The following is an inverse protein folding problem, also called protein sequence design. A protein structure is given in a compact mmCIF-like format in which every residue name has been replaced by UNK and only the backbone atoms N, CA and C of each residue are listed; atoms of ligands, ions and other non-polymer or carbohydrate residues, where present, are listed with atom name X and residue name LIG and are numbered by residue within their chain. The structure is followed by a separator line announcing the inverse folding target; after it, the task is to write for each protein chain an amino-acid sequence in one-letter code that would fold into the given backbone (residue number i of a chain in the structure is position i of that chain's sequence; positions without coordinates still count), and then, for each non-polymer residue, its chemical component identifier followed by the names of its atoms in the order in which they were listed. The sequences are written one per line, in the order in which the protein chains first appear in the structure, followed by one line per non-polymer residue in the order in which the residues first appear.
data_IF_505161635959
#
_entry.id   IF_505161635959
#
_cell.length_a   1.000
_cell.length_b   1.000
_cell.length_c   1.000
_cell.angle_alpha   90.00
_cell.angle_beta   90.00
_cell.angle_gamma   90.00
#
_symmetry.space_group_name_H-M   'P 1'
#
loop_
_entity.id
_entity.type
_entity.pdbx_description
1 polymer ?
#
# COMPACT_ATOMS: atom_id res chain seq x y z
N UNK A 1 -1.71 -29.86 -42.24
CA UNK A 1 -1.19 -29.55 -40.94
C UNK A 1 -2.17 -29.59 -39.76
N UNK A 2 -1.98 -30.33 -38.51
CA UNK A 2 -3.07 -29.86 -37.39
C UNK A 2 -2.78 -28.84 -37.19
N UNK A 3 -3.99 -27.59 -35.55
CA UNK A 3 -3.42 -26.66 -35.36
C UNK A 3 -2.01 -26.90 -34.82
N UNK A 4 -1.76 -25.41 -34.94
CA UNK A 4 -0.44 -25.36 -33.57
C UNK A 4 -0.59 -25.22 -32.54
N UNK A 5 -0.08 -26.45 -31.44
CA UNK A 5 -0.84 -25.82 -30.57
C UNK A 5 0.74 -25.69 -29.25
N UNK A 6 0.26 -24.40 -28.34
CA UNK A 6 0.84 -24.24 -27.34
C UNK A 6 1.81 -25.12 -26.67
N UNK A 7 2.89 -24.76 -25.97
CA UNK A 7 3.50 -25.67 -24.75
C UNK A 7 2.35 -26.49 -24.16
N UNK A 8 1.24 -25.78 -23.65
CA UNK A 8 -0.05 -26.52 -22.56
C UNK A 8 -0.96 -27.03 -23.35
N UNK A 9 -0.16 -27.73 -24.56
CA UNK A 9 -1.29 -28.83 -25.47
C UNK A 9 -2.55 -27.95 -26.11
N UNK A 10 -2.60 -26.39 -25.88
CA UNK A 10 -4.14 -26.00 -26.15
C UNK A 10 -3.51 -25.42 -27.35
N UNK A 11 -4.55 -24.98 -28.11
CA UNK A 11 -4.57 -24.48 -29.55
C UNK A 11 -4.88 -22.46 -29.19
N UNK A 12 -4.47 -21.80 -29.55
CA UNK A 12 -4.91 -20.32 -29.99
C UNK A 12 -6.03 -19.82 -29.36
N UNK A 13 -6.91 -20.44 -30.01
CA UNK A 13 -8.63 -20.23 -29.76
C UNK A 13 -8.97 -20.83 -28.01
N UNK A 14 -8.49 -21.71 -27.66
CA UNK A 14 -8.97 -22.37 -26.72
C UNK A 14 -8.14 -21.54 -25.16
N UNK A 15 -7.15 -21.23 -25.62
CA UNK A 15 -6.27 -20.50 -24.76
C UNK A 15 -6.43 -18.35 -24.49
N UNK A 16 -7.69 -18.63 -25.56
CA UNK A 16 -8.15 -16.94 -25.65
C UNK A 16 -9.34 -17.49 -24.78
N UNK A 17 -10.49 -18.12 -25.07
CA UNK A 17 -11.54 -18.95 -24.41
C UNK A 17 -11.07 -19.04 -22.80
N UNK A 18 -10.15 -19.31 -22.92
CA UNK A 18 -9.84 -19.45 -20.91
C UNK A 18 -9.45 -18.07 -20.48
N UNK A 19 -8.56 -17.71 -21.41
CA UNK A 19 -8.21 -16.05 -20.86
C UNK A 19 -9.27 -14.98 -20.63
N UNK A 20 -10.14 -15.17 -21.94
CA UNK A 20 -11.41 -14.26 -21.77
C UNK A 20 -12.38 -14.56 -20.18
N UNK A 21 -12.11 -15.85 -20.24
CA UNK A 21 -13.03 -16.37 -19.09
C UNK A 21 -12.75 -15.75 -17.36
N UNK A 22 -11.21 -15.99 -18.09
CA UNK A 22 -10.44 -15.42 -16.98
C UNK A 22 -10.67 -14.22 -16.23
N UNK A 23 -10.38 -13.15 -17.75
CA UNK A 23 -10.70 -11.75 -17.26
C UNK A 23 -12.08 -11.05 -16.90
N UNK A 24 -12.83 -11.99 -17.40
CA UNK A 24 -14.56 -11.60 -17.37
C UNK A 24 -14.92 -11.93 -15.64
N UNK A 25 -14.62 -12.82 -15.30
CA UNK A 25 -14.62 -13.15 -14.02
C UNK A 25 -13.55 -12.42 -12.47
N UNK A 26 -12.28 -11.95 -13.20
CA UNK A 26 -11.59 -11.21 -12.31
C UNK A 26 -12.49 -10.06 -12.32
N UNK A 27 -12.95 -8.87 -13.48
CA UNK A 27 -13.56 -7.73 -13.40
C UNK A 27 -14.82 -8.23 -12.60
N UNK A 28 -15.76 -9.07 -12.45
CA UNK A 28 -16.67 -9.58 -11.64
C UNK A 28 -16.31 -9.48 -10.18
N UNK A 29 -15.22 -10.45 -10.34
CA UNK A 29 -15.06 -10.28 -8.55
C UNK A 29 -14.44 -8.71 -8.18
N UNK A 30 -13.74 -8.35 -8.55
CA UNK A 30 -13.17 -7.18 -8.44
C UNK A 30 -14.15 -5.94 -8.48
N UNK A 31 -15.29 -5.90 -9.08
CA UNK A 31 -16.52 -4.60 -9.11
C UNK A 31 -17.19 -5.08 -8.56
N UNK A 32 -17.70 -6.33 -7.60
CA UNK A 32 -18.30 -6.99 -6.44
C UNK A 32 -17.71 -6.87 -4.82
N UNK A 33 -16.47 -7.11 -4.81
CA UNK A 33 -15.78 -7.36 -3.51
C UNK A 33 -14.58 -5.96 -3.55
N UNK A 34 -14.31 -5.29 -4.16
CA UNK A 34 -13.07 -5.03 -4.64
C UNK A 34 -11.69 -5.61 -4.82
N UNK A 35 -10.45 -4.70 -4.70
CA UNK A 35 -9.37 -5.12 -4.74
C UNK A 35 -9.00 -6.16 -3.94
N UNK A 36 -8.42 -7.45 -3.99
CA UNK A 36 -7.19 -8.33 -3.70
C UNK A 36 -6.51 -7.94 -2.90
N UNK A 37 -5.37 -7.20 -3.78
CA UNK A 37 -4.44 -6.47 -3.00
C UNK A 37 -4.83 -4.68 -3.46
N UNK A 38 -5.75 -4.35 -2.23
CA UNK A 38 -5.98 -3.38 -2.32
C UNK A 38 -5.16 -2.23 -2.20
N UNK A 39 -5.26 -1.06 -3.35
CA UNK A 39 -4.83 0.48 -3.27
C UNK A 39 -3.43 0.19 -2.98
N UNK A 40 -2.98 -0.50 -3.30
CA UNK A 40 -0.95 -0.65 -3.67
C UNK A 40 -0.34 0.63 -4.23
N UNK A 41 0.35 1.35 -3.69
CA UNK A 41 1.00 2.05 -4.67
C UNK A 41 1.72 1.47 -5.70
N UNK A 42 2.34 0.22 -5.51
CA UNK A 42 3.25 -0.13 -6.03
C UNK A 42 2.10 -0.96 -7.43
N UNK A 43 1.32 -2.03 -7.00
CA UNK A 43 0.76 -2.78 -7.65
C UNK A 43 -0.76 -2.04 -8.53
N UNK A 44 -0.99 -0.72 -8.48
CA UNK A 44 -1.78 -0.18 -9.05
C UNK A 44 -1.68 -0.47 -10.96
N UNK A 45 -0.05 -0.40 -10.70
CA UNK A 45 0.32 -0.87 -12.65
C UNK A 45 -0.26 -1.83 -12.80
N UNK A 46 0.07 -2.71 -11.65
CA UNK A 46 -0.64 -4.24 -12.24
C UNK A 46 -2.26 -4.69 -12.82
N UNK A 47 -3.13 -3.54 -12.17
CA UNK A 47 -4.29 -3.50 -12.35
C UNK A 47 -4.52 -2.91 -13.99
N UNK A 48 -3.83 -1.31 -14.01
CA UNK A 48 -4.36 -0.81 -15.14
C UNK A 48 -3.35 -0.73 -16.37
N UNK A 49 -2.12 -1.19 -16.12
CA UNK A 49 -1.54 -1.83 -17.35
C UNK A 49 -2.24 -3.13 -18.24
N UNK A 50 -2.76 -4.10 -17.99
CA UNK A 50 -3.55 -4.84 -18.39
C UNK A 50 -4.90 -3.97 -19.08
N UNK A 51 -5.32 -3.41 -18.44
CA UNK A 51 -6.83 -2.62 -18.65
C UNK A 51 -6.24 -1.86 -19.54
N UNK A 52 -5.26 -0.91 -19.52
CA UNK A 52 -5.07 -0.31 -20.70
C UNK A 52 -4.47 -1.07 -21.96
N UNK A 53 -4.27 -2.30 -22.24
CA UNK A 53 -3.69 -3.27 -23.28
C UNK A 53 -4.84 -3.30 -23.50
N UNK A 54 -6.13 -3.90 -22.86
CA UNK A 54 -7.56 -3.99 -23.13
C UNK A 54 -8.10 -2.77 -23.81
N UNK A 55 -8.17 -1.98 -23.34
CA UNK A 55 -9.00 -0.89 -23.73
C UNK A 55 -8.40 -0.25 -25.14
N UNK A 56 -6.97 -0.16 -25.49
CA UNK A 56 -6.06 0.13 -26.72
C UNK A 56 -6.26 -0.97 -27.84
N UNK A 57 -5.97 -2.21 -27.62
CA UNK A 57 -5.75 -3.41 -28.32
C UNK A 57 -7.16 -4.39 -28.56
N UNK A 58 -7.81 -4.60 -27.58
CA UNK A 58 -8.65 -5.75 -28.21
C UNK A 58 -9.22 -5.59 -28.92
N UNK A 59 -9.55 -6.88 -29.93
CA UNK A 59 -10.47 -6.72 -30.71
C UNK A 59 -11.73 -7.05 -30.60
N UNK A 60 -12.26 -7.76 -29.71
CA UNK A 60 -13.55 -7.53 -29.18
C UNK A 60 -14.06 -6.11 -28.53
N UNK A 61 -14.65 -5.33 -29.20
CA UNK A 61 -15.27 -4.15 -28.57
C UNK A 61 -16.14 -4.19 -26.79
N UNK A 62 -16.38 -5.10 -27.00
CA UNK A 62 -16.65 -5.25 -25.14
C UNK A 62 -15.79 -5.65 -24.59
N UNK A 63 -15.04 -6.49 -24.72
CA UNK A 63 -13.89 -6.16 -23.93
C UNK A 63 -12.54 -5.15 -23.82
N UNK A 64 -12.71 -4.43 -24.86
CA UNK A 64 -12.28 -2.68 -24.78
C UNK A 64 -13.09 -2.22 -23.64
N UNK A 65 -14.44 -2.00 -24.33
CA UNK A 65 -15.24 -1.35 -23.39
C UNK A 65 -15.32 -1.56 -21.65
N UNK A 66 -14.86 -3.00 -21.21
CA UNK A 66 -14.51 -3.70 -19.81
C UNK A 66 -13.01 -2.91 -19.72
N UNK A 67 -12.37 -3.33 -20.57
CA UNK A 67 -10.89 -2.28 -20.22
C UNK A 67 -10.59 -0.81 -19.51
N UNK A 68 -11.75 -0.03 -20.41
CA UNK A 68 -11.98 1.39 -20.00
C UNK A 68 -12.69 1.46 -19.23
N UNK A 69 -13.59 0.49 -18.38
CA UNK A 69 -13.99 1.04 -17.13
C UNK A 69 -13.76 0.67 -16.09
N UNK A 70 -12.75 -0.24 -16.33
CA UNK A 70 -11.66 -1.09 -15.28
C UNK A 70 -11.02 0.37 -14.90
N UNK A 71 -10.14 0.77 -16.15
CA UNK A 71 -9.53 1.98 -16.10
C UNK A 71 -10.42 3.05 -14.77
N UNK A 72 -11.22 3.36 -15.48
CA UNK A 72 -11.90 4.28 -14.67
C UNK A 72 -12.15 3.92 -13.21
N UNK A 73 -12.64 2.35 -12.84
CA UNK A 73 -12.91 2.39 -11.66
C UNK A 73 -11.45 2.45 -10.66
N UNK A 74 -10.20 1.43 -11.30
CA UNK A 74 -8.90 1.46 -10.55
C UNK A 74 -8.76 3.12 -10.28
N UNK A 75 -8.93 3.91 -10.92
CA UNK A 75 -8.34 5.21 -10.86
C UNK A 75 -9.12 6.22 -10.01
N UNK A 76 -10.47 6.13 -10.40
CA UNK A 76 -11.63 6.59 -9.27
C UNK A 76 -11.19 6.30 -7.38
N UNK A 77 -10.81 4.88 -7.30
CA UNK A 77 -10.57 4.32 -6.16
C UNK A 77 -8.81 5.48 -5.61
N UNK A 78 -8.61 5.74 -6.36
CA UNK A 78 -6.92 6.08 -6.62
C UNK A 78 -7.11 7.69 -6.52
N UNK A 79 -8.03 8.57 -7.31
CA UNK A 79 -8.38 10.24 -7.16
C UNK A 79 -9.07 10.61 -6.01
N UNK A 80 -10.00 9.29 -5.56
CA UNK A 80 -10.61 10.00 -3.93
C UNK A 80 -10.19 9.77 -3.19
N UNK A 81 -8.73 9.37 -2.97
CA UNK A 81 -7.75 9.43 -2.18
C UNK A 81 -6.23 10.02 -2.43
N UNK A 82 -6.25 10.81 -3.89
CA UNK A 82 -5.38 11.35 -4.32
C UNK A 82 -4.86 12.55 -3.51
N UNK A 83 -3.46 12.71 -2.83
CA UNK A 83 -2.99 14.47 -2.33
C UNK A 83 -1.78 14.44 -2.93
N UNK A 84 -1.82 15.67 -4.01
CA UNK A 84 -0.62 16.22 -4.84
C UNK A 84 -0.13 15.17 -5.77
N UNK A 85 -0.66 14.24 -6.34
CA UNK A 85 -0.01 12.73 -7.16
C UNK A 85 0.39 11.75 -6.24
N UNK A 86 0.15 11.75 -4.67
CA UNK A 86 0.09 10.51 -4.11
C UNK A 86 -0.92 9.88 -3.65
N UNK A 87 -1.07 8.35 -3.92
CA UNK A 87 -1.99 8.06 -2.88
C UNK A 87 -1.85 7.40 -1.60
N UNK A 88 -3.04 8.11 -0.91
CA UNK A 88 -3.18 8.46 0.65
C UNK A 88 -3.48 7.16 1.20
N UNK A 89 -4.10 6.66 2.85
CA UNK A 89 -5.17 5.92 3.25
C UNK A 89 -4.40 4.66 3.28
N UNK A 90 -5.13 3.81 3.92
CA UNK A 90 -4.39 2.08 4.30
C UNK A 90 -4.26 1.59 2.84
N UNK A 91 -3.22 0.64 3.03
CA UNK A 91 -2.83 -0.13 1.55
C UNK A 91 -2.47 -1.55 2.03
N UNK A 92 -2.54 -2.17 1.08
CA UNK A 92 -1.90 -3.53 1.08
C UNK A 92 -1.06 -3.86 0.24
N UNK A 93 0.00 -4.72 0.34
CA UNK A 93 1.17 -5.09 -0.47
C UNK A 93 1.66 -3.50 -0.73
N UNK A 94 2.29 -3.04 -0.14
CA UNK A 94 3.26 -1.79 -0.13
C UNK A 94 4.52 -2.20 0.07
N UNK A 95 5.59 -1.90 -0.23
CA UNK A 95 6.68 -1.83 -0.16
C UNK A 95 7.76 -1.06 0.45
N UNK A 96 8.73 -1.41 1.19
CA UNK A 96 9.34 -0.61 2.62
C UNK A 96 9.65 0.59 1.85
N UNK A 97 10.42 0.79 0.67
CA UNK A 97 10.76 2.41 -0.10
C UNK A 97 9.71 3.21 -0.57
N UNK A 98 8.52 2.24 -1.30
CA UNK A 98 7.09 3.12 -1.21
C UNK A 98 6.62 3.83 -0.41
N UNK A 99 6.79 3.16 1.17
CA UNK A 99 5.66 3.40 2.42
C UNK A 99 6.46 4.75 2.74
N UNK A 100 7.76 4.52 3.06
CA UNK A 100 8.85 5.75 3.20
C UNK A 100 9.13 6.54 1.99
N UNK A 101 8.92 6.43 1.07
CA UNK A 101 9.04 7.67 0.05
C UNK A 101 7.65 7.23 -0.87
N UNK A 102 6.46 7.57 -0.86
CA UNK A 102 5.68 7.54 -1.47
C UNK A 102 5.23 7.96 -2.97
N UNK A 103 6.24 9.22 -3.08
CA UNK A 103 6.70 9.87 -4.63
C UNK A 103 7.56 8.91 -5.30
N UNK A 104 7.72 8.17 -5.46
CA UNK A 104 8.88 6.50 -5.84
C UNK A 104 7.89 5.73 -6.77
N UNK A 105 6.34 5.25 -5.91
CA UNK A 105 5.51 4.70 -6.38
C UNK A 105 5.33 4.77 -7.84
N UNK A 106 4.36 3.67 -8.13
CA UNK A 106 4.18 3.71 -9.79
C UNK A 106 2.77 4.28 -9.64
N UNK A 107 2.03 4.52 -8.32
CA UNK A 107 0.50 5.35 -8.23
C UNK A 107 1.42 6.84 -8.07
N UNK A 108 2.75 7.45 -8.17
CA UNK A 108 2.81 8.92 -8.06
C UNK A 108 2.88 9.28 -9.55
N UNK A 109 3.44 7.98 -10.14
CA UNK A 109 3.84 8.41 -11.67
C UNK A 109 2.70 8.30 -12.19
N UNK A 110 1.53 7.56 -12.13
CA UNK A 110 -0.03 7.67 -12.77
C UNK A 110 -0.64 9.09 -12.23
N UNK A 111 -0.30 9.60 -11.09
CA UNK A 111 -0.97 10.70 -10.40
C UNK A 111 -0.29 12.45 -11.22
N UNK A 112 1.32 11.89 -11.66
CA UNK A 112 1.99 13.15 -12.92
C UNK A 112 1.07 12.55 -14.09
N UNK A 113 0.98 11.34 -14.70
CA UNK A 113 0.11 10.99 -16.17
C UNK A 113 -1.24 11.51 -16.13
N UNK A 114 -1.84 11.24 -15.37
CA UNK A 114 -3.52 11.04 -15.22
C UNK A 114 -4.13 12.38 -14.72
N UNK A 115 -3.71 12.93 -13.33
CA UNK A 115 -4.05 13.60 -12.84
C UNK A 115 -3.20 14.97 -12.91
N UNK A 116 -1.99 15.14 -13.66
CA UNK A 116 -1.02 16.55 -13.70
C UNK A 116 -0.51 16.94 -12.40
N UNK A 117 -0.29 15.99 -11.42
CA UNK A 117 0.02 16.29 -10.03
C UNK A 117 1.43 15.64 -9.61
N UNK A 118 2.34 16.04 -8.62
CA UNK A 118 3.38 15.17 -8.51
C UNK A 118 4.58 15.60 -9.37
N UNK A 119 5.38 14.64 -9.27
CA UNK A 119 6.60 15.02 -9.76
C UNK A 119 6.51 13.79 -11.59
N UNK A 120 7.47 13.99 -12.27
CA UNK A 120 7.59 12.94 -13.55
C UNK A 120 8.47 11.62 -12.91
N UNK A 121 7.80 10.56 -13.53
CA UNK A 121 8.69 9.57 -13.07
C UNK A 121 8.30 8.29 -14.13
N UNK A 122 9.15 7.64 -14.60
CA UNK A 122 9.23 7.11 -15.73
C UNK A 122 8.36 5.72 -15.32
N UNK A 123 7.35 5.09 -15.60
CA UNK A 123 7.42 3.49 -15.64
C UNK A 123 6.56 3.28 -16.51
N UNK A 124 6.63 1.48 -16.94
CA UNK A 124 6.19 1.04 -17.66
C UNK A 124 4.48 0.69 -17.71
N UNK A 125 3.57 1.12 -16.99
CA UNK A 125 2.24 1.08 -16.76
C UNK A 125 2.06 2.58 -17.59
N UNK A 126 2.35 3.64 -16.86
CA UNK A 126 2.53 4.71 -17.83
C UNK A 126 2.58 4.52 -19.06
N UNK A 127 3.37 4.14 -19.62
CA UNK A 127 3.61 3.90 -21.16
C UNK A 127 2.75 3.21 -22.09
N UNK A 128 1.97 2.24 -21.39
CA UNK A 128 1.29 1.46 -21.46
C UNK A 128 -0.41 2.53 -21.92
N UNK A 129 -0.68 2.87 -20.48
CA UNK A 129 -1.73 4.26 -20.68
C UNK A 129 -1.82 4.96 -21.56
N UNK A 130 -0.79 5.39 -21.96
CA UNK A 130 -0.66 6.76 -22.97
C UNK A 130 -0.92 5.82 -24.58
N UNK A 131 0.04 4.78 -24.26
CA UNK A 131 -0.40 4.18 -25.88
C UNK A 131 -1.57 3.84 -25.92
N UNK A 132 -2.76 3.41 -25.30
CA UNK A 132 -3.85 3.15 -24.88
C UNK A 132 -4.57 3.98 -25.89
N UNK A 133 -4.69 5.19 -25.84
CA UNK A 133 -5.35 5.86 -26.13
C UNK A 133 -6.46 5.98 -25.44
N UNK A 134 -6.47 5.37 -23.88
CA UNK A 134 -7.37 6.06 -22.66
C UNK A 134 -7.69 7.66 -22.07
N UNK A 135 -8.69 7.97 -22.42
CA UNK A 135 -8.61 9.41 -21.53
C UNK A 135 -9.69 8.91 -20.06
N UNK A 136 -9.43 9.73 -19.62
CA UNK A 136 -9.86 9.59 -18.17
C UNK A 136 -11.32 10.73 -18.01
N UNK A 137 -12.01 9.87 -17.48
CA UNK A 137 -13.43 11.18 -17.51
C UNK A 137 -13.04 12.49 -16.80
N UNK A 138 -13.52 13.48 -17.33
CA UNK A 138 -13.63 14.45 -16.50
C UNK A 138 -14.01 14.72 -15.06
N UNK A 139 -14.62 14.07 -14.64
CA UNK A 139 -15.24 13.78 -13.17
C UNK A 139 -14.17 13.32 -12.61
N UNK A 140 -13.55 12.22 -12.67
CA UNK A 140 -12.25 11.82 -12.33
C UNK A 140 -11.76 12.79 -11.45
N UNK A 141 -10.80 13.70 -13.21
CA UNK A 141 -9.97 14.12 -12.61
C UNK A 141 -10.47 15.91 -12.19
N UNK A 142 -12.05 15.94 -11.82
CA UNK A 142 -12.24 16.75 -10.28
C UNK A 142 -12.38 16.27 -9.53
N UNK A 143 -12.15 14.97 -9.21
CA UNK A 143 -12.76 14.25 -7.81
C UNK A 143 -11.09 14.38 -7.54
N UNK A 144 -10.15 14.04 -8.46
CA UNK A 144 -8.64 14.23 -8.06
C UNK A 144 -8.47 15.21 -6.83
N UNK A 145 -8.69 16.40 -7.92
CA UNK A 145 -8.52 17.81 -7.60
C UNK A 145 -8.76 18.70 -6.83
N UNK A 146 -10.57 18.28 -6.46
CA UNK A 146 -11.56 18.89 -5.30
C UNK A 146 -11.03 18.55 -4.10
N UNK A 147 -10.33 19.55 -3.07
CA UNK A 147 -10.22 19.29 -1.51
C UNK A 147 -10.95 20.64 -0.91
N UNK A 148 -11.92 21.53 -1.78
CA UNK A 148 -12.03 22.43 -1.00
C UNK A 148 -12.48 22.35 0.24
N UNK A 149 -13.38 21.12 0.39
CA UNK A 149 -14.17 20.26 1.52
C UNK A 149 -13.38 19.17 2.02
N UNK A 150 -13.00 18.98 3.41
CA UNK A 150 -13.00 18.06 3.86
C UNK A 150 -13.84 16.78 3.80
N UNK A 151 -13.42 15.17 3.45
CA UNK A 151 -14.60 14.28 3.39
C UNK A 151 -14.28 12.87 4.16
N UNK A 152 -15.01 12.38 4.00
CA UNK A 152 -14.84 10.99 4.63
C UNK A 152 -15.21 9.91 3.14
N UNK A 153 -14.24 8.93 3.22
CA UNK A 153 -14.17 7.65 2.02
C UNK A 153 -14.32 6.65 2.89
N UNK A 154 -15.03 5.94 2.30
CA UNK A 154 -15.23 4.68 2.82
C UNK A 154 -15.37 3.57 1.53
N UNK A 155 -14.73 2.62 1.71
CA UNK A 155 -14.87 1.42 0.63
C UNK A 155 -14.60 0.06 1.68
N UNK A 156 -15.26 -0.86 0.53
CA UNK A 156 -15.02 -2.07 0.75
C UNK A 156 -14.10 -2.69 0.08
N UNK A 157 -13.14 -3.51 0.43
CA UNK A 157 -12.08 -4.49 -0.42
C UNK A 157 -12.02 -5.93 0.02
N UNK A 158 -11.15 -6.76 -0.41
CA UNK A 158 -11.24 -7.96 -0.09
C UNK A 158 -9.58 -8.93 0.38
N UNK A 159 -9.85 -9.82 1.01
CA UNK A 159 -8.15 -10.38 1.02
C UNK A 159 -8.26 -11.03 -0.23
N UNK A 160 -6.65 -11.10 -0.18
CA UNK A 160 -6.27 -12.66 -1.22
C UNK A 160 -6.55 -13.95 -1.20
N UNK A 161 -7.61 -14.21 -1.61
CA UNK A 161 -7.56 -15.59 -0.78
C UNK A 161 -5.86 -16.68 -1.51
N UNK A 162 -6.37 -17.25 -1.02
CA UNK A 162 -4.67 -18.53 -1.21
C UNK A 162 -4.87 -19.28 -2.79
N UNK A 163 -4.67 -18.15 -3.72
CA UNK A 163 -4.46 -18.57 -4.66
C UNK A 163 -2.74 -19.72 -4.93
N UNK A 164 -2.31 -19.77 -4.15
CA UNK A 164 -0.93 -20.63 -4.08
C UNK A 164 -1.11 -22.17 -3.71
N UNK A 165 -2.08 -22.52 -3.24
CA UNK A 165 -2.29 -24.25 -3.30
C UNK A 165 -3.06 -24.64 -3.97
N UNK A 166 -4.31 -23.73 -4.74
CA UNK A 166 -5.09 -24.90 -5.50
C UNK A 166 -4.85 -25.22 -6.50
N UNK A 167 -3.86 -25.20 -7.18
CA UNK A 167 -3.45 -25.58 -8.43
C UNK A 167 -3.98 -25.20 -9.71
N UNK A 168 -4.36 -25.80 -10.97
CA UNK A 168 -4.80 -25.15 -11.66
C UNK A 168 -6.52 -24.36 -11.46
N UNK A 169 -6.99 -25.29 -10.60
CA UNK A 169 -8.24 -25.06 -10.18
C UNK A 169 -8.55 -24.00 -9.21
N UNK A 170 -7.15 -22.90 -8.88
CA UNK A 170 -7.19 -22.15 -8.14
C UNK A 170 -7.84 -20.75 -8.82
N UNK A 171 -8.27 -20.67 -10.03
CA UNK A 171 -8.95 -19.71 -10.84
C UNK A 171 -10.75 -19.88 -10.80
N UNK A 172 -10.73 -20.50 -9.88
CA UNK A 172 -12.41 -20.92 -9.92
C UNK A 172 -13.00 -19.93 -8.86
N UNK A 173 -13.07 -18.51 -9.48
CA UNK A 173 -13.29 -17.30 -8.80
C UNK A 173 -14.76 -17.48 -7.92
N UNK A 174 -15.91 -18.33 -8.40
CA UNK A 174 -17.35 -18.75 -7.72
C UNK A 174 -17.12 -19.54 -6.40
N UNK A 175 -15.97 -20.05 -6.54
CA UNK A 175 -16.03 -20.37 -5.20
C UNK A 175 -14.69 -19.79 -3.89
N UNK A 176 -14.88 -18.62 -4.00
CA UNK A 176 -13.93 -18.12 -3.18
C UNK A 176 -15.01 -17.55 -1.89
N UNK A 177 -14.18 -17.51 -0.73
CA UNK A 177 -14.58 -17.12 0.29
C UNK A 177 -13.62 -16.16 0.73
N UNK A 178 -14.05 -14.47 0.35
CA UNK A 178 -13.34 -13.42 0.59
C UNK A 178 -13.34 -12.75 1.79
N UNK A 179 -12.70 -12.33 2.94
CA UNK A 179 -12.67 -12.10 3.75
C UNK A 179 -12.92 -10.11 3.73
N UNK A 180 -13.53 -9.26 3.49
CA UNK A 180 -13.87 -7.93 3.58
C UNK A 180 -13.04 -7.11 4.57
N UNK A 181 -12.40 -6.11 3.92
CA UNK A 181 -11.31 -5.27 4.67
C UNK A 181 -12.50 -4.03 4.31
N UNK A 182 -12.32 -3.72 5.38
CA UNK A 182 -13.13 -2.39 5.40
C UNK A 182 -12.32 -1.10 5.76
N UNK A 183 -12.53 -0.04 4.42
CA UNK A 183 -11.41 1.15 4.67
C UNK A 183 -12.29 1.84 5.08
N UNK A 184 -11.70 3.31 5.80
CA UNK A 184 -12.08 4.35 6.24
C UNK A 184 -10.31 5.25 5.69
N UNK A 185 -10.93 6.38 5.29
CA UNK A 185 -9.90 7.54 5.33
C UNK A 185 -10.63 8.93 5.22
N UNK A 186 -10.32 9.73 5.71
CA UNK A 186 -10.41 11.17 5.91
C UNK A 186 -9.68 12.15 5.50
N UNK A 187 -10.42 12.43 4.67
CA UNK A 187 -9.27 13.07 3.35
C UNK A 187 -9.53 15.09 3.40
N UNK A 188 -8.47 15.48 3.41
CA UNK A 188 -8.32 16.89 3.55
C UNK A 188 -7.11 17.43 2.51
N UNK A 189 -7.30 18.71 2.33
CA UNK A 189 -6.22 19.72 1.42
C UNK A 189 -4.91 19.31 1.62
N UNK A 190 -4.58 19.20 3.26
CA UNK A 190 -3.46 19.35 3.75
C UNK A 190 -3.09 17.84 4.05
N UNK A 191 -4.13 16.87 4.49
CA UNK A 191 -3.14 15.71 5.05
C UNK A 191 -4.78 14.40 4.46
N UNK A 192 -4.11 13.26 4.31
CA UNK A 192 -5.06 12.41 3.99
C UNK A 192 -4.90 11.33 5.45
N UNK A 193 -5.58 10.65 6.44
CA UNK A 193 -5.52 10.01 7.32
C UNK A 193 -6.62 8.64 7.07
N UNK A 194 -5.77 7.55 6.96
CA UNK A 194 -6.96 6.48 6.52
C UNK A 194 -6.37 5.19 7.23
N UNK A 195 -7.65 4.30 7.79
CA UNK A 195 -7.49 2.96 8.10
C UNK A 195 -8.10 2.05 7.50
N UNK A 196 -7.87 0.61 7.92
CA UNK A 196 -8.37 -0.92 7.59
C UNK A 196 -8.40 -1.18 8.53
N UNK A 197 -9.66 -2.34 8.59
CA UNK A 197 -10.15 -3.19 9.51
C UNK A 197 -10.72 -4.54 8.85
N UNK A 198 -10.02 -5.93 9.26
CA UNK A 198 -10.59 -6.89 8.74
C UNK A 198 -9.13 -7.55 7.96
N UNK A 199 -9.82 -8.79 6.93
CA UNK A 199 -8.67 -9.00 5.72
C UNK A 199 -7.04 -9.73 6.55
N UNK A 200 -7.01 -9.99 7.60
CA UNK A 200 -5.54 -10.35 7.76
C UNK A 200 -4.91 -10.90 6.69
N UNK A 201 -5.42 -12.26 6.06
CA UNK A 201 -4.98 -12.68 5.16
C UNK A 201 -4.09 -12.69 3.97
N UNK A 202 -3.42 -10.90 4.10
CA UNK A 202 -2.91 -10.79 3.25
C UNK A 202 -1.42 -10.81 3.44
N UNK A 203 -0.48 -12.01 2.48
CA UNK A 203 0.93 -12.06 2.45
C UNK A 203 1.49 -10.64 2.70
N UNK A 204 2.30 -10.32 3.22
CA UNK A 204 3.18 -9.23 2.96
C UNK A 204 2.46 -7.77 2.82
N UNK A 205 2.97 -6.41 4.16
CA UNK A 205 3.03 -5.34 3.76
C UNK A 205 1.70 -4.81 4.12
N UNK A 206 0.61 -5.27 4.47
CA UNK A 206 -0.60 -4.44 5.14
C UNK A 206 -0.36 -3.26 5.89
N UNK A 207 -0.35 -2.43 5.31
CA UNK A 207 -0.44 -1.10 5.92
C UNK A 207 -2.23 -0.95 6.66
N UNK A 208 -2.07 -1.01 8.28
CA UNK A 208 -3.46 -0.91 8.64
C UNK A 208 -3.81 0.44 8.85
N UNK A 209 -3.02 1.27 9.33
CA UNK A 209 -3.15 2.82 9.39
C UNK A 209 -2.37 3.54 8.01
N UNK A 210 -2.41 4.65 7.81
CA UNK A 210 -1.59 5.72 7.56
C UNK A 210 -2.09 7.23 7.61
N UNK A 211 -1.01 7.58 8.07
CA UNK A 211 -1.10 9.40 7.44
C UNK A 211 -0.43 9.53 6.67
N UNK A 212 -1.11 10.69 5.42
CA UNK A 212 -0.27 11.19 4.68
C UNK A 212 -0.16 12.59 4.00
N UNK A 213 0.75 13.75 4.14
CA UNK A 213 0.39 15.49 4.62
C UNK A 213 1.05 15.85 3.27
N UNK A 214 0.22 17.08 2.73
CA UNK A 214 0.55 17.66 1.82
C UNK A 214 2.32 18.38 1.72
N UNK A 215 2.88 18.16 0.95
CA UNK A 215 4.42 19.19 1.10
C UNK A 215 4.31 19.26 -0.63
N UNK A 216 4.80 20.81 -0.72
CA UNK A 216 4.69 21.79 -2.22
C UNK A 216 5.56 20.89 -2.93
N UNK A 217 7.07 20.61 -2.39
CA UNK A 217 8.20 20.22 -2.76
C UNK A 217 8.96 19.05 -1.66
N UNK A 218 7.92 17.65 -1.88
CA UNK A 218 8.63 16.63 -1.14
C UNK A 218 9.99 15.79 -1.46
N UNK A 219 10.72 15.90 -0.46
CA UNK A 219 12.41 16.00 -0.21
C UNK A 219 12.65 14.78 -0.79
N UNK A 220 12.47 13.90 -1.23
CA UNK A 220 12.07 12.60 -1.78
C UNK A 220 12.10 11.58 -0.50
N UNK A 221 11.84 12.50 0.80
CA UNK A 221 12.07 11.22 1.68
C UNK A 221 10.27 11.66 2.31
N UNK A 222 9.78 10.86 3.29
CA UNK A 222 8.51 10.46 3.67
C UNK A 222 7.70 12.00 4.48
N UNK A 223 6.67 12.36 3.58
CA UNK A 223 5.75 13.20 4.30
C UNK A 223 4.15 11.53 4.71
N UNK A 224 5.06 10.90 5.43
CA UNK A 224 4.12 9.79 5.72
C UNK A 224 4.62 9.57 7.15
N UNK A 225 3.26 9.36 8.47
CA UNK A 225 3.50 8.41 9.42
C UNK A 225 2.90 7.08 9.35
N UNK A 226 2.81 5.76 10.10
CA UNK A 226 2.29 4.72 9.85
C UNK A 226 2.80 3.62 11.63
N UNK A 227 2.02 2.63 11.87
CA UNK A 227 2.53 2.18 13.06
C UNK A 227 2.02 0.57 12.23
N UNK A 228 3.33 -0.07 13.08
CA UNK A 228 3.07 -1.69 12.55
C UNK A 228 3.64 -2.23 13.85
N UNK A 229 2.46 -3.36 14.04
CA UNK A 229 3.14 -4.68 15.02
C UNK A 229 3.84 -5.99 14.36
N UNK A 230 5.22 -6.50 14.54
CA UNK A 230 5.73 -7.32 14.05
C UNK A 230 4.95 -8.70 14.46
N UNK A 231 4.36 -9.31 14.00
CA UNK A 231 3.49 -10.50 14.25
C UNK A 231 4.10 -11.71 13.41
N UNK A 232 4.61 -11.70 12.84
CA UNK A 232 5.28 -12.88 11.99
C UNK A 232 7.04 -12.79 12.31
N UNK A 233 7.55 -11.61 13.11
CA UNK A 233 8.82 -11.38 12.86
C UNK A 233 9.40 -10.07 13.23
N UNK A 234 10.24 -9.96 13.98
CA UNK A 234 10.97 -8.80 14.51
C UNK A 234 11.11 -7.58 12.84
N UNK A 235 11.29 -8.46 12.21
CA UNK A 235 11.52 -7.94 10.75
C UNK A 235 10.25 -7.00 10.10
N UNK A 236 9.24 -8.24 10.52
CA UNK A 236 8.07 -7.36 9.76
C UNK A 236 7.75 -5.76 9.92
N UNK A 237 8.08 -5.80 11.09
CA UNK A 237 9.03 -3.94 11.96
C UNK A 237 9.46 -3.50 10.68
N UNK A 238 11.21 -3.92 10.83
CA UNK A 238 12.14 -4.20 10.02
C UNK A 238 11.81 -3.95 8.19
N UNK A 239 10.92 -5.09 8.06
CA UNK A 239 10.93 -4.98 6.60
C UNK A 239 10.73 -3.53 5.78
N UNK A 240 9.78 -2.27 6.82
CA UNK A 240 9.42 -1.14 6.96
C UNK A 240 10.65 -0.34 7.43
N UNK A 241 11.61 -0.65 8.49
CA UNK A 241 12.62 -0.05 9.03
C UNK A 241 13.92 -1.20 9.31
N UNK A 242 14.13 -1.59 8.28
CA UNK A 242 15.22 -2.96 7.63
C UNK A 242 16.73 -2.44 8.07
N UNK A 243 17.15 -3.26 9.39
CA UNK A 243 18.67 -3.67 10.17
C UNK A 243 18.69 -5.03 9.58
N UNK A 244 18.79 -5.57 9.28
CA UNK A 244 18.96 -6.80 8.18
C UNK A 244 17.96 -7.70 7.91
N UNK A 245 18.61 -7.21 6.32
CA UNK A 245 17.97 -8.10 5.23
C UNK A 245 18.10 -9.20 5.21
N UNK A 246 19.16 -9.55 5.66
CA UNK A 246 19.58 -11.22 5.64
C UNK A 246 18.54 -12.04 5.92
N UNK A 247 18.10 -11.69 7.54
CA UNK A 247 16.82 -12.05 8.24
C UNK A 247 15.42 -12.36 7.54
N UNK A 248 15.13 -10.91 7.40
CA UNK A 248 14.29 -10.62 5.98
C UNK A 248 13.80 -11.29 4.93
N UNK A 249 14.99 -11.89 4.39
CA UNK A 249 14.97 -12.50 2.88
C UNK A 249 14.59 -14.29 3.82
N UNK A 250 15.64 -14.06 4.68
CA UNK A 250 15.12 -15.66 5.22
C UNK A 250 13.94 -16.13 5.56
N UNK A 251 13.08 -15.02 6.20
CA UNK A 251 11.76 -14.80 6.87
C UNK A 251 10.84 -14.80 5.18
N UNK A 252 11.49 -14.32 4.53
CA UNK A 252 10.12 -14.17 3.72
C UNK A 252 10.12 -16.06 2.83
N UNK A 253 11.43 -16.60 2.99
CA UNK A 253 11.46 -17.75 2.12
C UNK A 253 11.18 -18.72 2.61
N UNK A 254 11.02 -18.92 4.51
CA UNK A 254 10.48 -19.46 5.31
C UNK A 254 9.04 -19.49 5.38
N UNK A 255 8.37 -18.16 5.18
CA UNK A 255 6.98 -18.05 4.90
C UNK A 255 6.78 -18.28 3.56
N UNK A 256 7.11 -18.49 2.60
CA UNK A 256 7.25 -19.43 1.78
C UNK A 256 6.35 -20.53 2.02
N UNK A 257 7.54 -21.29 2.71
CA UNK A 257 7.08 -22.99 3.33
C UNK A 257 6.00 -22.69 4.30
N UNK A 258 5.58 -21.51 4.68
CA UNK A 258 4.42 -21.69 5.90
C UNK A 258 3.20 -21.01 5.31
N UNK A 259 3.03 -20.68 4.11
CA UNK A 259 2.04 -19.93 3.40
C UNK A 259 1.00 -20.95 3.92
N UNK A 260 1.11 -22.19 3.90
CA UNK A 260 0.26 -23.17 4.00
C UNK A 260 -0.51 -23.93 5.38
N UNK A 261 -0.04 -22.85 6.37
CA UNK A 261 -0.58 -22.36 7.00
C UNK A 261 -1.89 -21.97 7.78
N UNK A 262 -3.01 -22.12 8.37
CA UNK A 262 -4.12 -21.07 8.86
C UNK A 262 -3.74 -20.00 9.00
N UNK A 263 -2.94 -20.03 10.05
CA UNK A 263 -3.15 -18.37 11.16
C UNK A 263 -1.24 -17.62 10.41
N UNK A 264 -1.56 -17.69 9.06
CA UNK A 264 -0.05 -16.78 8.46
C UNK A 264 -0.64 -15.62 8.22
N UNK A 265 -0.02 -14.74 9.02
CA UNK A 265 -0.61 -13.37 8.84
C UNK A 265 0.68 -12.52 8.69
N UNK A 266 0.61 -11.92 7.42
CA UNK A 266 1.51 -11.00 6.81
C UNK A 266 0.86 -9.76 6.66
N UNK A 267 1.50 -8.69 6.98
CA UNK A 267 1.64 -7.24 6.85
C UNK A 267 0.32 -6.66 8.18
N UNK A 268 -0.16 -7.55 8.09
CA UNK A 268 -1.52 -7.11 9.82
C UNK A 268 -1.02 -7.77 10.88
N UNK A 269 -1.71 -7.48 12.06
CA UNK A 269 -1.49 -8.02 13.37
C UNK A 269 -3.13 -8.44 13.84
N UNK A 270 -3.45 -9.62 14.13
CA UNK A 270 -4.58 -10.20 14.52
C UNK A 270 -4.73 -9.77 15.77
N UNK A 271 -3.40 -8.94 16.73
CA UNK A 271 -3.63 -8.45 17.87
C UNK A 271 -4.05 -6.85 17.74
N UNK A 272 -4.20 -6.27 16.42
CA UNK A 272 -4.31 -4.74 16.48
C UNK A 272 -6.19 -4.41 16.33
N UNK A 273 -6.35 -3.77 16.57
CA UNK A 273 -7.87 -3.10 16.42
C UNK A 273 -7.80 -2.15 16.29
N UNK A 274 -7.89 -1.13 14.96
CA UNK A 274 -7.62 0.33 14.63
C UNK A 274 -9.22 0.38 14.50
N UNK A 275 -9.85 2.13 15.11
CA UNK A 275 -10.65 2.99 14.97
C UNK A 275 -10.62 4.27 15.00
N UNK A 276 -11.12 4.49 13.87
CA UNK A 276 -11.09 6.32 13.02
C UNK A 276 -12.52 6.64 13.23
N UNK A 277 -12.58 8.27 13.63
CA UNK A 277 -13.06 9.40 13.58
C UNK A 277 -12.68 10.34 12.69
N UNK A 278 -12.72 10.55 11.55
CA UNK A 278 -12.30 11.74 11.31
C UNK A 278 -10.84 11.64 11.02
N UNK A 279 -10.32 12.93 11.59
CA UNK A 279 -8.80 12.95 11.75
C UNK A 279 -8.51 13.02 13.12
N UNK A 280 -9.01 11.67 13.77
CA UNK A 280 -8.34 11.12 14.83
C UNK A 280 -8.82 9.32 14.95
N UNK A 281 -7.57 8.75 15.24
CA UNK A 281 -7.42 7.35 15.35
C UNK A 281 -6.84 6.80 16.86
N UNK A 282 -7.33 5.96 16.94
CA UNK A 282 -6.84 4.78 18.18
C UNK A 282 -6.43 3.64 17.71
N UNK A 283 -5.13 3.01 17.79
CA UNK A 283 -4.80 1.62 17.83
C UNK A 283 -4.18 1.15 19.31
N UNK A 284 -5.08 -0.06 18.92
CA UNK A 284 -4.45 -0.91 20.32
C UNK A 284 -4.43 -2.30 19.75
N UNK A 285 -3.56 -3.25 20.66
CA UNK A 285 -3.02 -4.36 20.66
C UNK A 285 -3.65 -4.95 21.96
N UNK A 286 -3.63 -6.22 22.07
CA UNK A 286 -3.26 -7.37 22.95
C UNK A 286 -3.05 -8.88 22.63
N UNK A 287 -1.70 -8.26 22.88
CA UNK A 287 -0.74 -9.51 22.24
C UNK A 287 -0.71 -10.14 23.41
N UNK A 288 -0.57 -11.71 23.15
CA UNK A 288 -0.92 -12.46 24.16
C UNK A 288 0.61 -12.66 24.69
N UNK A 289 0.39 -13.15 25.97
CA UNK A 289 1.42 -13.49 26.84
C UNK A 289 2.61 -14.51 26.23
N UNK A 290 4.04 -14.68 25.98
CA UNK A 290 4.53 -15.79 24.83
C UNK A 290 4.57 -15.35 23.93
N UNK A 291 4.26 -14.10 22.87
CA UNK A 291 4.05 -13.83 21.80
C UNK A 291 5.73 -13.47 21.09
N UNK A 292 5.95 -13.99 20.30
CA UNK A 292 7.45 -14.06 20.14
C UNK A 292 8.42 -12.97 19.93
N UNK A 293 7.53 -11.30 19.44
CA UNK A 293 7.68 -10.51 18.88
C UNK A 293 6.54 -9.42 19.41
N UNK A 294 6.40 -9.25 20.85
CA UNK A 294 5.83 -8.55 21.13
C UNK A 294 6.53 -7.28 21.10
N UNK A 295 6.54 -6.22 20.31
CA UNK A 295 7.15 -4.90 19.62
C UNK A 295 5.72 -4.48 18.27
N UNK A 296 5.60 -2.94 19.29
CA UNK A 296 4.49 -2.10 18.52
C UNK A 296 5.65 -1.40 18.20
N UNK A 297 5.68 -0.66 16.71
CA UNK A 297 6.38 0.30 16.25
C UNK A 297 5.90 1.64 15.37
N UNK A 298 5.80 2.72 15.90
CA UNK A 298 5.39 3.86 14.78
C UNK A 298 6.30 4.76 14.52
N UNK A 299 6.19 4.55 12.64
CA UNK A 299 7.35 5.52 12.60
C UNK A 299 6.79 6.94 12.78
N UNK A 300 8.18 8.03 12.44
CA UNK A 300 8.02 9.20 12.51
C UNK A 300 8.85 9.62 11.30
N UNK A 301 8.59 10.53 10.61
CA UNK A 301 9.41 10.73 9.39
C UNK A 301 10.12 12.04 9.99
N UNK A 302 11.37 11.82 9.31
CA UNK A 302 12.64 12.93 9.78
C UNK A 302 12.17 14.16 9.22
N UNK A 303 11.35 14.85 8.36
CA UNK A 303 10.84 15.68 7.93
C UNK A 303 9.66 16.37 8.79
N UNK A 304 9.27 15.38 9.82
CA UNK A 304 8.47 15.93 10.78
C UNK A 304 9.34 17.22 11.81
N UNK A 305 8.54 18.58 12.21
CA UNK A 305 9.32 19.93 12.56
C UNK A 305 8.53 20.06 13.86
N UNK A 306 9.43 20.48 14.64
CA UNK A 306 9.19 21.09 15.92
C UNK A 306 8.70 20.43 16.65
N UNK A 307 8.97 18.59 16.84
CA UNK A 307 8.61 18.03 17.79
C UNK A 307 8.63 18.30 19.12
N UNK A 308 7.52 18.15 20.10
CA UNK A 308 7.84 18.44 21.34
C UNK A 308 7.02 17.13 22.41
N UNK A 309 7.54 16.27 23.61
CA UNK A 309 6.99 15.36 24.06
C UNK A 309 6.52 16.60 25.16
N UNK A 310 5.23 16.61 25.71
CA UNK A 310 4.77 17.41 26.78
C UNK A 310 4.49 16.76 28.21
N UNK A 311 4.28 17.34 29.32
CA UNK A 311 4.27 16.20 30.20
C UNK A 311 2.96 15.30 30.46
N UNK A 312 2.08 15.59 29.86
CA UNK A 312 0.83 14.77 29.60
C UNK A 312 1.39 13.67 28.64
N UNK A 313 2.61 13.11 27.97
CA UNK A 313 2.70 12.41 27.19
C UNK A 313 2.56 11.98 25.84
N UNK A 314 1.71 13.26 25.13
CA UNK A 314 1.95 13.63 23.91
C UNK A 314 2.93 13.84 23.54
N UNK A 315 2.97 13.67 22.23
CA UNK A 315 4.07 13.83 21.40
C UNK A 315 3.54 14.57 20.22
N UNK A 316 3.72 15.80 20.02
CA UNK A 316 3.11 17.03 18.87
C UNK A 316 4.62 16.99 17.78
N UNK A 317 4.29 17.13 16.50
CA UNK A 317 4.83 17.39 15.90
C UNK A 317 4.18 18.11 14.56
N UNK A 318 5.25 18.33 13.02
CA UNK A 318 4.65 18.99 12.24
C UNK A 318 5.22 18.46 11.20
N UNK A 319 3.98 18.10 10.04
CA UNK A 319 4.25 17.70 8.43
C UNK A 319 3.93 18.45 8.17
N UNK A 320 4.61 19.80 7.21
CA UNK A 320 3.89 20.40 5.98
C UNK A 320 3.31 21.74 7.16
N UNK A 321 1.74 21.65 6.12
CA UNK A 321 0.84 22.24 6.87
C UNK A 321 0.09 21.74 8.04
N UNK A 322 0.06 20.08 8.30
CA UNK A 322 -0.73 19.80 9.54
C UNK A 322 -0.11 19.70 10.27
N UNK A 323 -0.63 19.21 11.55
CA UNK A 323 -0.13 19.48 13.33
C UNK A 323 -0.78 17.78 13.51
N UNK A 324 0.34 17.00 14.04
CA UNK A 324 0.23 15.87 14.31
C UNK A 324 0.06 15.37 15.85
N UNK A 325 -0.52 15.43 16.50
CA UNK A 325 -0.62 14.61 17.77
C UNK A 325 -0.49 13.41 18.12
N UNK A 326 0.35 12.47 18.62
CA UNK A 326 0.59 11.29 19.01
C UNK A 326 0.36 11.10 20.58
N UNK A 327 -0.24 10.11 21.00
CA UNK A 327 -0.02 9.45 22.62
C UNK A 327 -0.30 8.18 22.66
N UNK A 328 0.59 7.71 22.84
CA UNK A 328 1.17 6.20 23.33
C UNK A 328 0.41 6.10 24.85
N UNK A 329 0.32 5.08 24.68
CA UNK A 329 -0.95 4.40 26.12
C UNK A 329 0.14 3.87 27.21
N UNK A 330 1.03 3.24 26.33
CA UNK A 330 2.80 2.74 27.93
C UNK A 330 3.53 3.65 27.33
N UNK A 331 4.59 3.85 28.12
CA UNK A 331 5.74 4.05 27.70
C UNK A 331 6.79 3.64 26.61
N UNK A 332 7.17 3.85 25.77
CA UNK A 332 7.98 3.72 24.32
C UNK A 332 9.66 4.30 24.74
N UNK A 333 10.68 3.81 23.75
CA UNK A 333 11.73 4.30 23.53
C UNK A 333 11.80 4.82 22.05
N UNK A 334 12.46 6.06 21.80
CA UNK A 334 13.10 6.23 20.34
C UNK A 334 14.07 5.42 20.41
N UNK A 335 14.07 4.62 19.14
CA UNK A 335 15.11 4.26 17.92
C UNK A 335 14.93 4.67 16.93
N UNK A 336 16.65 5.11 16.58
CA UNK A 336 16.81 5.88 15.02
C UNK A 336 16.49 4.44 14.38
N UNK A 337 16.04 5.01 12.43
CA UNK A 337 16.13 3.93 11.75
C UNK A 337 16.99 4.05 11.01
N UNK A 338 18.06 3.04 11.22
CA UNK A 338 19.23 2.62 10.29
C UNK A 338 19.19 1.85 9.25
N UNK A 339 18.99 2.78 8.42
CA UNK A 339 18.99 1.93 7.24
C UNK A 339 20.49 1.54 6.54
N UNK A 340 21.28 1.97 6.75
CA UNK A 340 22.81 2.26 6.22
C UNK A 340 23.04 0.79 5.62
N UNK A 341 22.87 -0.25 7.06
CA UNK A 341 23.63 -1.21 6.96
C UNK A 341 23.37 -2.62 6.49
N UNK A 342 21.40 -2.11 6.26
CA UNK A 342 20.19 -2.90 5.56
C UNK A 342 20.81 -3.33 4.03
N UNK A 343 20.80 -1.93 3.78
CA UNK A 343 20.84 -1.32 2.19
C UNK A 343 22.13 -1.86 1.80
N UNK A 344 23.39 -1.78 2.59
CA UNK A 344 24.65 -2.33 2.38
C UNK A 344 24.83 -3.87 1.95
N UNK A 345 24.01 -4.81 3.13
CA UNK A 345 23.87 -6.19 3.06
C UNK A 345 23.14 -6.88 2.05
N UNK A 346 21.78 -5.93 2.09
CA UNK A 346 20.65 -7.10 1.09
C UNK A 346 20.05 -6.19 -0.30
N UNK A 347 20.18 -5.18 -0.20
CA UNK A 347 19.80 -4.14 -1.47
C UNK A 347 20.32 -3.96 -2.35
N UNK A 348 22.17 -4.06 -2.19
CA UNK A 348 23.23 -3.89 -3.29
C UNK A 348 22.78 -4.79 -4.37
N UNK A 349 22.14 -5.63 -4.58
CA UNK A 349 22.49 -6.69 -5.54
C UNK A 349 21.03 -6.63 -6.67
N UNK A 350 19.62 -6.33 -5.80
CA UNK A 350 18.57 -5.78 -6.11
C UNK A 350 18.10 -4.49 -7.05
N UNK A 351 19.21 -3.66 -6.42
CA UNK A 351 19.09 -2.28 -6.81
C UNK A 351 20.14 -1.95 -7.66
N UNK A 352 21.21 -2.34 -7.38
CA UNK A 352 22.04 -2.35 -8.95
C UNK A 352 22.01 -2.82 -10.07
N UNK A 353 21.00 -2.89 -10.55
CA UNK A 353 20.24 -3.41 -11.80
C UNK A 353 19.32 -2.71 -12.29
N UNK A 354 18.85 -1.69 -11.85
CA UNK A 354 17.64 -0.94 -11.75
C UNK A 354 17.46 0.72 -11.29
N UNK A 355 18.74 0.85 -10.39
CA UNK A 355 19.16 2.24 -10.20
C UNK A 355 20.16 2.80 -9.86
N UNK A 356 20.52 4.36 -10.12
CA UNK A 356 22.24 4.50 -9.88
C UNK A 356 21.87 4.53 -8.18
N UNK A 357 22.37 3.58 -6.91
CA UNK A 357 22.15 3.44 -5.88
C UNK A 357 22.49 4.42 -5.24
N UNK A 358 23.59 5.50 -5.95
CA UNK A 358 23.97 6.92 -4.98
C UNK A 358 22.64 8.00 -4.79
N UNK A 359 21.78 7.77 -5.73
CA UNK A 359 20.50 9.17 -5.55
C UNK A 359 19.74 9.24 -4.78
N UNK A 360 19.35 7.85 -4.68
CA UNK A 360 17.78 7.20 -4.06
C UNK A 360 18.21 6.96 -2.96
N UNK A 361 19.20 6.42 -2.31
CA UNK A 361 19.29 5.48 -0.73
C UNK A 361 20.02 6.66 0.31
N UNK A 362 20.95 7.17 -0.20
CA UNK A 362 21.96 8.51 0.48
C UNK A 362 20.64 9.55 1.16
N UNK A 363 19.45 9.62 0.36
CA UNK A 363 18.19 10.63 1.08
C UNK A 363 17.43 9.50 2.25
N UNK A 364 17.48 8.13 2.07
CA UNK A 364 16.63 7.36 3.02
C UNK A 364 17.65 6.82 4.25
N UNK A 365 19.03 7.57 4.39
CA UNK A 365 19.98 7.44 5.22
C UNK A 365 19.74 8.29 6.37
N UNK A 366 19.29 8.09 7.35
CA UNK A 366 19.77 8.64 8.70
C UNK A 366 18.56 9.64 9.22
N UNK A 367 18.21 10.20 10.45
CA UNK A 367 17.19 10.73 10.81
C UNK A 367 15.91 10.52 10.69
N UNK A 368 15.61 9.47 11.15
CA UNK A 368 14.09 8.86 11.01
C UNK A 368 14.56 8.22 12.27
N UNK A 369 13.35 8.57 12.95
CA UNK A 369 13.01 7.70 14.74
C UNK A 369 11.86 6.97 14.49
N UNK A 370 11.71 5.71 15.15
CA UNK A 370 10.58 5.20 15.38
C UNK A 370 10.51 5.16 17.05
N UNK A 371 9.29 5.24 17.22
CA UNK A 371 8.68 5.46 18.90
C UNK A 371 8.01 3.57 19.00
N UNK A 372 9.01 2.81 20.06
CA UNK A 372 8.70 1.71 19.84
C UNK A 372 8.68 0.89 21.70
N UNK A 373 7.52 0.51 21.54
CA UNK A 373 7.11 -0.26 22.66
C UNK A 373 6.69 -1.60 23.10
N UNK A 374 6.82 -2.17 24.03
CA UNK A 374 7.36 -3.32 24.57
C UNK A 374 5.89 -4.09 25.08
N UNK A 375 5.05 -3.46 25.61
CA UNK A 375 4.02 -3.74 26.54
C UNK A 375 2.92 -4.73 25.38
N UNK A 376 2.52 -5.34 26.58
CA UNK A 376 1.27 -6.82 25.82
C UNK A 376 -0.03 -6.45 25.66
N UNK A 377 -0.35 -5.25 26.56
CA UNK A 377 -1.36 -4.26 26.32
C UNK A 377 -1.28 -2.69 26.19
N UNK A 378 -0.95 -2.29 24.66
CA UNK A 378 -1.14 -0.89 24.49
C UNK A 378 -1.58 -0.49 23.52
N UNK A 379 -1.57 0.69 23.28
CA UNK A 379 -1.92 1.42 21.73
C UNK A 379 -1.38 2.55 22.09
N UNK A 380 -1.80 3.60 20.92
CA UNK A 380 -1.78 4.99 20.54
C UNK A 380 -3.02 5.51 20.35
N UNK A 381 -2.92 7.01 20.20
CA UNK A 381 -3.92 7.76 19.60
C UNK A 381 -3.12 8.54 19.05
N UNK A 382 -3.37 8.96 17.39
CA UNK A 382 -3.17 9.61 16.88
C UNK A 382 -4.35 10.87 16.79
N UNK A 383 -3.76 11.84 16.06
CA UNK A 383 -4.95 12.87 16.32
C UNK A 383 -4.31 14.23 15.26
N UNK A 384 -5.01 14.92 13.83
CA UNK A 384 -4.23 15.23 13.04
C UNK A 384 -5.24 16.74 12.69
N UNK A 385 -4.75 17.84 12.30
CA UNK A 385 -5.10 18.80 12.53
C UNK A 385 -4.15 19.66 10.82
N UNK A 386 -5.45 20.34 10.89
CA UNK A 386 -4.67 21.51 9.63
C UNK A 386 -4.05 22.73 10.58
N UNK A 387 -3.15 23.34 9.92
CA UNK A 387 -2.46 24.03 10.11
C UNK A 387 -2.88 25.82 9.85
N UNK A 388 -4.07 25.52 8.79
CA UNK A 388 -4.79 26.42 8.19
C UNK A 388 -5.85 27.00 8.43
#
# INVERSE_FOLDING_TARGET
GGPELWYNGKSSAENMAEAREYIEDWIKITTSYGQGEYDSPNYIEEYTRPMALLAGWAKDPVLRKKGKMMMDYVLLDYAVENINGLYGGAHSRVYPRFLVQPSLSAAASHGWLIFGQGDYLSSGGNMMIALSGYTPPSILLRIAHDRDNPYVHRELKRTRWRLRNAGPAAFDIGGMTTIPVYKYSYVHKDFILGSSQGGLLQPIQQQTWSLLWHEDKPSGISNTMFGVQSYSSPFEGTMYFSTDWDTVTDLISRSKVDYDLEDKLEGGSPYEQVAQHQAALIALYDIPEGTRFPLIHTYFSRDLKNRVEDSSGWIFSQGGPTYIAYRPLAPGVWKPVDWTDSLKKGLGGYFSATANPKSGFEALVGDSESYVSYDLKNGYIVQVASAS
#
